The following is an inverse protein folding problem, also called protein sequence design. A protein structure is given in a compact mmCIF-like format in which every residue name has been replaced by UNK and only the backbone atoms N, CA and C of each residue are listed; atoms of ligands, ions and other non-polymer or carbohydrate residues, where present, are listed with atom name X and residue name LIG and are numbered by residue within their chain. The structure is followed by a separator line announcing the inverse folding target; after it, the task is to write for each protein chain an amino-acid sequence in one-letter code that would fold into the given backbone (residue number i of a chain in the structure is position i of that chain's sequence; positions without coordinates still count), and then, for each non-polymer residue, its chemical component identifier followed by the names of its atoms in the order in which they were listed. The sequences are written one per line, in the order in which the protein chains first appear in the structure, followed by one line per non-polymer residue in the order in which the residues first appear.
data_IF_612254180180
#
_entry.id   IF_612254180180
#
_cell.length_a   1.000
_cell.length_b   1.000
_cell.length_c   1.000
_cell.angle_alpha   90.00
_cell.angle_beta   90.00
_cell.angle_gamma   90.00
#
_symmetry.space_group_name_H-M   'P 1'
#
loop_
_entity.id
_entity.type
_entity.pdbx_description
1 polymer ?
#
# COMPACT_ATOMS: atom_id res chain seq x y z
N UNK A 1 -8.28 -28.07 74.07
CA UNK A 1 -7.51 -26.69 73.85
C UNK A 1 -7.80 -26.66 72.64
N UNK A 2 -8.63 -25.77 72.22
CA UNK A 2 -9.19 -25.67 70.69
C UNK A 2 -8.98 -24.52 70.18
N UNK A 3 -7.72 -23.82 70.56
CA UNK A 3 -7.46 -22.37 70.52
C UNK A 3 -6.28 -21.79 69.85
N UNK A 4 -5.61 -22.66 68.46
CA UNK A 4 -4.17 -22.32 68.62
C UNK A 4 -4.26 -22.21 66.99
N UNK A 5 -5.22 -22.83 66.58
CA UNK A 5 -5.76 -23.08 64.89
C UNK A 5 -6.46 -21.85 64.30
N UNK A 6 -5.87 -20.33 64.44
CA UNK A 6 -7.34 -19.88 63.91
C UNK A 6 -6.35 -18.18 64.10
N UNK A 7 -5.58 -18.13 63.76
CA UNK A 7 -4.36 -16.91 63.90
C UNK A 7 -3.66 -17.11 62.19
N UNK A 8 -3.33 -18.13 61.75
CA UNK A 8 -2.45 -18.89 60.51
C UNK A 8 -3.48 -18.92 59.24
N UNK A 9 -4.23 -17.92 59.57
CA UNK A 9 -5.61 -18.01 58.09
C UNK A 9 -5.66 -16.90 57.39
N UNK A 10 -5.22 -15.17 58.31
CA UNK A 10 -5.30 -14.50 57.66
C UNK A 10 -3.92 -13.46 57.07
N UNK A 11 -3.20 -14.04 57.22
CA UNK A 11 -2.00 -13.09 57.13
C UNK A 11 -1.26 -13.93 55.26
N UNK A 12 -2.21 -14.91 54.44
CA UNK A 12 -1.84 -14.95 53.58
C UNK A 12 -2.96 -14.50 51.94
N UNK A 13 -3.67 -13.56 52.58
CA UNK A 13 -4.50 -12.80 51.64
C UNK A 13 -3.87 -10.95 51.20
N UNK A 14 -3.07 -10.92 52.19
CA UNK A 14 -2.12 -9.42 52.20
C UNK A 14 -0.91 -9.28 51.37
N UNK A 15 -0.73 -10.46 50.85
CA UNK A 15 0.50 -10.34 50.06
C UNK A 15 0.28 -10.42 48.28
N UNK A 16 -0.97 -10.72 48.11
CA UNK A 16 -1.44 -10.91 46.73
C UNK A 16 -1.40 -9.41 46.14
N UNK A 17 -1.36 -8.03 47.34
CA UNK A 17 -1.30 -6.92 46.87
C UNK A 17 -0.17 -6.14 46.37
N UNK A 18 0.86 -6.89 46.40
CA UNK A 18 2.88 -6.22 46.54
C UNK A 18 3.30 -6.94 44.77
N UNK A 19 2.71 -7.90 44.01
CA UNK A 19 3.12 -8.56 43.05
C UNK A 19 2.17 -7.58 41.71
N UNK A 20 1.48 -6.49 42.19
CA UNK A 20 0.90 -5.71 41.35
C UNK A 20 1.83 -4.57 40.57
N UNK A 21 3.28 -4.23 41.56
CA UNK A 21 3.65 -3.16 41.04
C UNK A 21 5.10 -3.76 40.58
N UNK A 22 5.33 -5.01 40.80
CA UNK A 22 6.80 -5.56 39.37
C UNK A 22 6.53 -6.05 38.61
N UNK A 23 5.42 -5.45 38.15
CA UNK A 23 4.92 -6.24 36.48
C UNK A 23 4.86 -5.17 35.64
N UNK A 24 4.72 -3.77 36.33
CA UNK A 24 4.41 -2.55 35.38
C UNK A 24 5.60 -2.01 35.29
N UNK A 25 6.90 -2.26 35.42
CA UNK A 25 7.48 -1.14 34.81
C UNK A 25 8.17 -2.17 33.88
N UNK A 26 8.27 -3.68 33.89
CA UNK A 26 8.75 -4.44 32.48
C UNK A 26 7.70 -4.12 32.10
N UNK A 27 6.42 -3.85 31.88
CA UNK A 27 5.09 -3.29 31.02
C UNK A 27 5.26 -2.51 30.22
N UNK A 28 5.67 -1.19 30.76
CA UNK A 28 5.98 0.24 30.82
C UNK A 28 6.79 0.27 29.47
N UNK A 29 8.41 -0.89 29.85
CA UNK A 29 9.53 -0.69 28.82
C UNK A 29 9.40 -1.12 27.92
N UNK A 30 8.20 -2.06 27.71
CA UNK A 30 7.93 -3.14 26.99
C UNK A 30 6.94 -1.95 25.36
N UNK A 31 5.58 -1.47 26.24
CA UNK A 31 5.26 -0.56 25.46
C UNK A 31 5.80 0.21 24.66
N UNK A 32 6.90 0.62 25.50
CA UNK A 32 7.99 1.70 24.63
C UNK A 32 8.68 1.26 23.70
N UNK A 33 9.37 -0.14 24.16
CA UNK A 33 10.12 -0.49 22.51
C UNK A 33 9.37 -1.42 21.67
N UNK A 34 8.32 -1.16 21.93
CA UNK A 34 7.42 -0.82 20.80
C UNK A 34 6.70 0.33 20.01
N UNK A 35 6.91 1.27 20.84
CA UNK A 35 6.42 2.95 19.90
C UNK A 35 8.21 2.97 19.36
N UNK A 36 9.22 2.55 20.06
CA UNK A 36 10.75 3.13 19.42
C UNK A 36 10.48 1.99 17.89
N UNK A 37 10.06 0.96 18.02
CA UNK A 37 10.30 0.22 17.04
C UNK A 37 8.98 0.41 15.50
N UNK A 38 7.87 0.68 16.03
CA UNK A 38 7.32 1.10 15.24
C UNK A 38 7.53 2.79 14.79
N UNK A 39 8.08 3.83 15.55
CA UNK A 39 8.68 5.25 14.72
C UNK A 39 10.15 4.69 14.22
N UNK A 40 10.53 3.76 13.93
CA UNK A 40 11.67 3.87 13.46
C UNK A 40 11.40 3.49 11.49
N UNK A 41 10.42 2.96 11.33
CA UNK A 41 9.90 1.68 10.18
C UNK A 41 8.52 2.66 9.65
N UNK A 42 7.70 3.25 10.34
CA UNK A 42 6.17 3.91 10.21
C UNK A 42 6.75 5.01 9.05
N UNK A 43 7.85 5.95 8.90
CA UNK A 43 7.46 6.84 8.04
C UNK A 43 7.99 6.30 6.23
N UNK A 44 8.67 5.26 6.27
CA UNK A 44 8.39 4.22 4.85
C UNK A 44 7.43 3.64 5.01
N UNK A 45 6.93 2.91 5.83
CA UNK A 45 6.25 1.89 5.81
C UNK A 45 4.76 2.75 5.85
N UNK A 46 4.45 4.06 5.85
CA UNK A 46 3.09 4.42 5.31
C UNK A 46 3.29 4.86 3.99
N UNK A 47 4.61 4.66 3.05
CA UNK A 47 4.31 5.72 1.84
C UNK A 47 4.21 3.93 1.08
N UNK A 48 3.94 2.53 1.57
CA UNK A 48 3.77 1.57 0.64
C UNK A 48 2.98 0.36 1.42
N UNK A 49 2.94 0.66 2.91
CA UNK A 49 1.69 -0.59 3.62
C UNK A 49 1.22 0.51 4.52
N UNK A 50 0.30 1.54 3.96
CA UNK A 50 -0.21 2.13 5.33
C UNK A 50 -1.27 1.57 6.18
N UNK A 51 -1.77 0.66 5.50
CA UNK A 51 -2.94 -0.43 5.79
C UNK A 51 -2.13 -1.37 7.43
N UNK A 52 -0.97 -1.60 7.13
CA UNK A 52 0.04 -2.30 8.34
C UNK A 52 0.51 -1.54 9.28
N UNK A 53 0.60 -0.51 8.78
CA UNK A 53 1.08 0.41 9.90
C UNK A 53 0.11 1.28 10.74
N UNK A 54 -1.09 1.15 10.27
CA UNK A 54 -2.73 1.43 10.76
C UNK A 54 -2.90 0.01 11.64
N UNK A 55 -2.65 -1.16 11.15
CA UNK A 55 -2.66 -2.29 12.01
C UNK A 55 -1.73 -2.53 13.20
N UNK A 56 -0.39 -2.13 13.13
CA UNK A 56 0.09 -1.96 14.34
C UNK A 56 0.12 -0.81 15.04
N UNK A 57 -0.41 0.29 14.96
CA UNK A 57 -0.89 1.61 15.69
C UNK A 57 -2.12 1.03 16.45
N UNK A 58 -2.81 0.53 16.38
CA UNK A 58 -4.29 -0.31 16.89
C UNK A 58 -3.80 -1.26 17.77
N UNK A 59 -2.81 -2.16 17.27
CA UNK A 59 -2.38 -3.08 18.31
C UNK A 59 -1.60 -2.32 19.47
N UNK A 60 -0.59 -1.49 19.62
CA UNK A 60 -0.34 -0.79 20.07
C UNK A 60 -0.98 -0.14 21.42
N UNK A 61 -2.43 0.69 20.76
CA UNK A 61 -3.30 1.07 21.18
C UNK A 61 -3.79 0.18 22.32
N UNK A 62 -4.23 -1.04 21.90
CA UNK A 62 -4.49 -1.94 22.65
C UNK A 62 -3.81 -2.35 23.16
N UNK A 63 -2.39 -2.45 23.39
CA UNK A 63 -1.81 -2.90 24.69
C UNK A 63 -1.66 -1.81 25.32
N UNK A 64 -1.80 -0.51 25.54
CA UNK A 64 -1.44 0.79 26.28
C UNK A 64 -2.94 0.22 26.97
N UNK A 65 -4.14 0.28 26.35
CA UNK A 65 -5.10 0.15 26.88
C UNK A 65 -5.58 -1.23 28.20
N UNK A 66 -4.63 -2.26 27.65
CA UNK A 66 -4.64 -3.35 28.57
C UNK A 66 -3.90 -3.25 29.45
N UNK A 67 -2.49 -2.25 29.46
CA UNK A 67 -1.59 -2.27 30.86
C UNK A 67 -2.65 -0.78 31.53
N UNK A 68 -3.27 -0.05 30.92
CA UNK A 68 -4.55 0.89 31.93
C UNK A 68 -5.66 0.54 32.30
N UNK A 69 -5.79 -0.48 32.24
CA UNK A 69 -6.42 -1.70 32.88
C UNK A 69 -6.00 -2.44 34.16
N UNK A 70 -4.57 -2.06 34.29
CA UNK A 70 -3.72 -2.95 35.23
C UNK A 70 -3.41 -4.83 34.72
N UNK A 71 -3.74 -5.15 33.50
CA UNK A 71 -3.06 -6.39 32.66
C UNK A 71 -1.61 -5.80 32.42
N UNK A 72 -0.97 -6.23 33.38
CA UNK A 72 0.72 -5.45 32.69
C UNK A 72 1.04 -6.78 32.23
N UNK A 73 0.59 -7.98 32.14
CA UNK A 73 1.51 -9.18 31.65
C UNK A 73 0.76 -9.68 30.43
N UNK A 74 -0.92 -9.31 30.03
CA UNK A 74 -1.27 -8.69 28.95
C UNK A 74 -0.81 -7.75 28.11
N UNK A 75 -0.42 -6.46 28.76
CA UNK A 75 0.55 -5.45 28.36
C UNK A 75 1.62 -5.77 27.50
N UNK A 76 2.52 -6.29 28.25
CA UNK A 76 3.79 -6.94 27.88
C UNK A 76 3.76 -7.98 26.95
N UNK A 77 2.94 -8.77 27.12
CA UNK A 77 2.83 -9.80 25.54
C UNK A 77 2.34 -8.63 24.39
N UNK A 78 1.56 -8.35 24.40
CA UNK A 78 0.77 -6.91 23.47
C UNK A 78 1.42 -6.49 23.13
N UNK A 79 2.35 -5.58 23.64
CA UNK A 79 3.53 -4.90 23.35
C UNK A 79 4.64 -5.96 22.50
N UNK A 80 5.26 -6.67 23.15
CA UNK A 80 6.01 -7.22 22.08
C UNK A 80 5.35 -7.94 20.94
N UNK A 81 4.38 -7.99 20.92
CA UNK A 81 3.73 -8.84 19.66
C UNK A 81 4.21 -7.57 18.88
N UNK A 82 3.52 -6.22 19.03
CA UNK A 82 3.68 -5.01 18.40
C UNK A 82 4.84 -4.67 18.02
N UNK A 83 5.88 -5.03 19.36
CA UNK A 83 7.66 -4.68 18.33
C UNK A 83 7.61 -5.71 17.42
N UNK A 84 7.23 -6.96 16.99
CA UNK A 84 7.50 -7.52 16.46
C UNK A 84 7.28 -7.23 15.03
N UNK A 85 5.50 -7.12 14.93
CA UNK A 85 5.20 -6.75 13.61
C UNK A 85 5.73 -5.23 13.18
N UNK A 86 6.10 -3.96 13.99
CA UNK A 86 6.37 -3.31 13.77
C UNK A 86 8.02 -3.47 13.15
N UNK A 87 8.59 -4.43 13.51
CA UNK A 87 10.03 -4.47 12.60
C UNK A 87 9.89 -5.50 11.54
N UNK A 88 8.67 -6.08 11.17
CA UNK A 88 8.22 -6.58 9.73
C UNK A 88 7.79 -5.78 8.79
N UNK A 89 7.44 -4.30 9.04
CA UNK A 89 6.85 -2.96 8.51
C UNK A 89 7.84 -2.34 7.63
N UNK A 90 9.63 -2.86 7.93
CA UNK A 90 10.38 -2.60 6.85
C UNK A 90 10.45 -3.61 6.20
N UNK A 91 10.74 -5.05 6.09
CA UNK A 91 10.23 -6.08 5.20
C UNK A 91 9.76 -5.77 4.02
N UNK A 92 8.26 -5.74 5.01
CA UNK A 92 7.24 -5.32 4.02
C UNK A 92 6.90 -3.98 2.93
N UNK A 93 7.49 -3.11 3.69
CA UNK A 93 7.42 -2.32 2.47
C UNK A 93 8.39 -2.30 1.36
N UNK A 94 9.83 -2.94 1.70
CA UNK A 94 10.78 -3.02 0.87
C UNK A 94 9.82 -4.10 -0.23
N UNK A 95 9.35 -5.05 0.12
CA UNK A 95 8.73 -5.75 -0.80
C UNK A 95 7.59 -5.22 -1.29
N UNK A 96 6.94 -4.49 -0.79
CA UNK A 96 5.68 -3.65 -1.46
C UNK A 96 6.40 -2.10 -2.93
N UNK A 97 7.82 -1.91 -2.34
CA UNK A 97 8.19 -1.26 -2.82
C UNK A 97 8.80 -1.64 -4.81
N UNK A 98 9.54 -3.09 -4.44
CA UNK A 98 9.79 -3.94 -5.46
C UNK A 98 8.56 -4.42 -6.43
N UNK A 99 7.77 -5.18 -5.67
CA UNK A 99 6.22 -5.09 -6.66
C UNK A 99 5.69 -3.52 -7.48
N UNK A 100 6.10 -2.75 -6.74
CA UNK A 100 5.44 -1.32 -7.82
C UNK A 100 6.52 -1.62 -8.33
N UNK A 101 7.75 -1.27 -8.47
CA UNK A 101 8.73 -0.89 -9.40
C UNK A 101 8.60 -1.51 -10.47
N UNK A 102 8.31 -3.43 -9.97
CA UNK A 102 8.44 -4.30 -10.99
C UNK A 102 6.63 -3.94 -12.02
N UNK A 103 6.01 -3.28 -11.55
CA UNK A 103 4.78 -3.18 -12.18
C UNK A 103 5.18 -2.20 -13.10
N UNK A 104 5.92 -1.19 -12.61
CA UNK A 104 5.86 0.29 -13.34
C UNK A 104 7.19 -0.62 -14.68
N UNK A 105 7.72 -0.84 -14.83
CA UNK A 105 9.07 -1.59 -15.14
C UNK A 105 8.15 -2.43 -16.76
N UNK A 106 7.28 -3.39 -16.36
CA UNK A 106 6.01 -3.89 -17.12
C UNK A 106 5.37 -2.98 -18.04
N UNK A 107 5.01 -2.11 -17.58
CA UNK A 107 3.91 -1.32 -17.70
C UNK A 107 5.01 -0.30 -18.98
N UNK A 108 5.89 0.00 -18.45
CA UNK A 108 6.98 1.41 -18.94
C UNK A 108 7.30 0.88 -20.23
N UNK A 109 7.72 -0.32 -20.53
CA UNK A 109 8.59 -1.39 -21.50
C UNK A 109 7.36 -1.12 -22.85
N UNK A 110 5.94 -1.52 -22.60
CA UNK A 110 4.96 -1.42 -23.74
C UNK A 110 4.06 -0.51 -23.98
N UNK A 111 4.23 0.83 -22.96
CA UNK A 111 3.36 1.93 -23.49
C UNK A 111 3.99 3.09 -24.63
N UNK A 112 5.33 3.45 -24.72
CA UNK A 112 6.11 4.44 -25.84
C UNK A 112 5.67 3.44 -26.70
N UNK A 113 5.55 2.48 -27.32
CA UNK A 113 5.23 1.60 -28.29
C UNK A 113 3.37 1.90 -28.88
N UNK A 114 2.64 1.84 -27.66
CA UNK A 114 1.31 1.66 -27.75
C UNK A 114 1.16 2.87 -28.00
N UNK A 115 1.48 4.60 -27.56
CA UNK A 115 1.54 5.65 -28.16
C UNK A 115 1.83 5.50 -29.47
N UNK A 116 3.26 5.08 -29.81
CA UNK A 116 3.53 5.11 -31.37
C UNK A 116 3.05 4.37 -32.35
N UNK A 117 1.94 3.44 -31.96
CA UNK A 117 1.11 2.71 -32.82
C UNK A 117 -0.20 3.08 -32.85
N UNK A 118 -0.74 4.16 -32.07
CA UNK A 118 -1.92 4.51 -32.03
C UNK A 118 -1.98 5.91 -32.77
N UNK A 119 -0.90 6.95 -32.64
CA UNK A 119 -0.33 8.26 -33.55
C UNK A 119 -0.36 7.84 -34.94
N UNK A 120 -0.02 6.36 -35.64
CA UNK A 120 0.65 6.14 -36.66
C UNK A 120 -1.02 5.34 -37.22
N UNK A 121 -1.76 5.05 -36.27
CA UNK A 121 -3.09 4.71 -37.14
C UNK A 121 -3.66 5.98 -37.12
N UNK A 122 -3.77 6.61 -36.04
CA UNK A 122 -4.52 8.07 -36.35
C UNK A 122 -3.78 8.71 -37.88
N UNK A 123 -2.70 8.85 -37.89
CA UNK A 123 -2.01 9.51 -39.38
C UNK A 123 -2.90 8.95 -40.88
N UNK A 124 -2.81 7.47 -40.30
CA UNK A 124 -3.09 6.60 -41.61
C UNK A 124 -4.68 6.85 -41.77
N UNK A 125 -5.58 7.23 -40.94
CA UNK A 125 -6.87 7.14 -40.58
C UNK A 125 -6.90 8.92 -41.51
N UNK A 126 -6.42 9.55 -40.96
CA UNK A 126 -6.64 11.01 -41.34
C UNK A 126 -5.83 11.22 -42.94
N UNK A 127 -5.21 10.68 -43.56
CA UNK A 127 -4.87 10.77 -44.89
C UNK A 127 -5.81 10.02 -46.04
N UNK A 128 -6.84 8.83 -45.12
CA UNK A 128 -7.72 7.85 -45.78
C UNK A 128 -8.79 9.30 -46.79
N UNK A 129 -8.88 8.66 -47.93
CA UNK A 129 -10.14 8.91 -48.74
C UNK A 129 -11.69 8.73 -48.43
N UNK A 130 -11.54 7.48 -47.46
CA UNK A 130 -12.92 6.99 -47.34
C UNK A 130 -12.00 6.03 -45.80
N UNK A 131 -13.22 6.52 -44.22
CA UNK A 131 -12.96 5.88 -43.51
C UNK A 131 -13.53 4.26 -43.46
N UNK A 132 -12.93 3.45 -42.21
CA UNK A 132 -13.38 1.94 -42.32
C UNK A 132 -14.68 2.10 -41.78
N UNK A 133 -15.61 1.15 -42.07
CA UNK A 133 -16.94 0.48 -41.67
C UNK A 133 -16.93 1.28 -40.21
N UNK A 134 -17.50 1.87 -39.43
CA UNK A 134 -17.91 2.29 -38.34
C UNK A 134 -17.10 3.11 -37.67
N UNK A 135 -16.19 3.64 -37.96
CA UNK A 135 -15.24 4.94 -38.17
C UNK A 135 -15.90 6.61 -38.91
N UNK A 136 -16.10 7.48 -38.31
CA UNK A 136 -15.76 8.47 -38.50
C UNK A 136 -15.32 9.67 -38.21
N UNK A 137 -15.38 10.78 -38.65
CA UNK A 137 -14.35 12.11 -38.56
C UNK A 137 -14.52 12.65 -36.85
N UNK A 138 -15.76 12.14 -36.33
CA UNK A 138 -15.66 12.66 -34.54
C UNK A 138 -15.23 12.01 -33.72
N UNK A 139 -15.11 10.32 -34.14
CA UNK A 139 -14.67 9.41 -33.33
C UNK A 139 -12.76 9.68 -33.97
N UNK A 140 -12.49 10.02 -35.28
CA UNK A 140 -11.35 10.24 -35.08
C UNK A 140 -10.35 11.68 -34.66
N UNK A 141 -11.36 12.19 -34.21
CA UNK A 141 -11.12 13.76 -33.65
C UNK A 141 -11.21 12.95 -32.24
N UNK A 142 -11.81 12.74 -31.81
CA UNK A 142 -11.77 12.19 -30.42
C UNK A 142 -10.51 11.31 -29.97
N UNK A 143 -10.33 10.87 -31.17
CA UNK A 143 -8.91 10.02 -30.77
C UNK A 143 -7.96 10.74 -30.70
N UNK A 144 -7.46 12.03 -31.59
CA UNK A 144 -6.67 12.51 -31.33
C UNK A 144 -6.33 13.35 -29.82
N UNK A 145 -7.51 13.71 -29.98
CA UNK A 145 -7.78 14.52 -28.82
C UNK A 145 -7.03 13.44 -27.88
N UNK A 146 -7.80 11.99 -27.13
CA UNK A 146 -7.31 10.97 -26.39
C UNK A 146 -5.88 10.77 -26.41
N UNK A 147 -5.26 11.12 -27.78
CA UNK A 147 -4.00 10.91 -27.63
C UNK A 147 -2.23 11.89 -27.14
N UNK A 148 -3.28 12.72 -27.20
CA UNK A 148 -2.71 13.95 -26.56
C UNK A 148 -2.67 13.98 -25.01
N UNK A 149 -3.69 13.58 -24.64
CA UNK A 149 -4.25 13.22 -23.02
C UNK A 149 -3.44 12.05 -22.57
N UNK A 150 -3.35 10.58 -23.60
CA UNK A 150 -2.19 9.72 -22.70
C UNK A 150 -0.93 9.95 -22.95
N UNK A 151 -0.34 11.19 -24.40
CA UNK A 151 0.99 11.68 -24.01
C UNK A 151 0.89 12.93 -22.50
N UNK A 152 0.09 13.39 -22.08
CA UNK A 152 0.60 14.63 -20.90
C UNK A 152 0.26 13.22 -19.53
N UNK A 153 -0.17 12.52 -19.61
CA UNK A 153 -0.76 11.43 -18.32
C UNK A 153 0.54 10.56 -18.45
N UNK A 154 1.31 10.05 -19.70
CA UNK A 154 2.38 9.10 -19.51
C UNK A 154 3.84 10.20 -19.13
N UNK A 155 3.98 11.43 -19.48
CA UNK A 155 4.51 12.53 -18.96
C UNK A 155 5.04 12.26 -17.33
N UNK A 156 3.38 13.19 -17.10
CA UNK A 156 3.30 12.48 -15.33
C UNK A 156 3.53 11.59 -15.00
N UNK A 157 3.30 10.33 -15.23
CA UNK A 157 3.85 9.39 -14.88
C UNK A 157 5.34 9.02 -14.50
N UNK A 158 5.58 9.23 -15.94
CA UNK A 158 7.27 9.22 -15.62
C UNK A 158 7.70 10.20 -14.95
N UNK A 159 7.61 11.46 -14.43
CA UNK A 159 7.82 12.59 -13.71
C UNK A 159 7.68 11.81 -12.26
N UNK A 160 6.43 11.57 -12.16
CA UNK A 160 6.57 10.50 -10.56
C UNK A 160 7.38 10.14 -10.58
N UNK A 161 7.56 8.78 -11.37
CA UNK A 161 8.08 8.06 -11.42
C UNK A 161 9.75 8.33 -10.86
N UNK A 162 10.49 9.48 -11.83
CA UNK A 162 11.43 9.75 -11.60
C UNK A 162 11.85 10.76 -9.90
N UNK A 163 11.12 10.77 -9.58
CA UNK A 163 10.57 11.78 -8.01
C UNK A 163 10.46 10.88 -7.14
N UNK A 164 10.27 9.44 -7.32
CA UNK A 164 10.19 8.40 -6.50
C UNK A 164 8.83 8.36 -5.93
N UNK A 165 7.99 8.92 -6.61
CA UNK A 165 6.70 8.52 -6.17
C UNK A 165 5.92 7.50 -6.96
N UNK A 166 6.34 6.13 -7.09
CA UNK A 166 6.01 4.97 -7.68
C UNK A 166 4.34 4.98 -7.45
N UNK A 167 3.64 4.91 -6.12
CA UNK A 167 2.24 4.79 -6.16
C UNK A 167 1.54 5.72 -7.30
N UNK A 168 1.90 7.05 -7.49
CA UNK A 168 1.14 7.85 -8.27
C UNK A 168 1.71 7.79 -9.64
N UNK A 169 2.95 7.24 -10.05
CA UNK A 169 3.72 6.79 -11.43
C UNK A 169 2.51 5.69 -11.95
N UNK A 170 2.47 4.54 -11.21
CA UNK A 170 1.72 3.73 -11.34
C UNK A 170 -0.02 4.03 -11.88
N UNK A 171 -0.57 4.78 -10.55
CA UNK A 171 -1.39 5.43 -10.57
C UNK A 171 -2.11 6.13 -12.15
N UNK A 172 -0.75 7.11 -12.54
CA UNK A 172 -1.33 7.66 -13.60
C UNK A 172 -1.03 6.91 -14.99
N UNK A 173 0.39 6.12 -15.14
CA UNK A 173 0.47 5.15 -16.12
C UNK A 173 -0.52 4.22 -16.42
N UNK A 174 -1.23 3.77 -15.32
CA UNK A 174 -2.56 2.68 -15.21
C UNK A 174 -3.40 3.32 -16.23
N UNK A 175 -4.12 4.57 -16.11
CA UNK A 175 -4.83 5.68 -16.67
C UNK A 175 -4.51 5.80 -18.17
N UNK A 176 -3.08 6.19 -18.00
CA UNK A 176 -2.63 5.90 -19.77
C UNK A 176 -3.04 5.17 -20.39
N UNK A 177 -2.17 3.81 -19.72
CA UNK A 177 -2.79 2.32 -20.31
C UNK A 177 -4.40 2.15 -21.08
N UNK A 178 -4.89 2.13 -19.82
CA UNK A 178 -6.59 2.11 -20.01
C UNK A 178 -6.84 2.86 -21.10
N UNK A 179 -6.99 4.37 -21.23
CA UNK A 179 -7.18 5.48 -22.30
C UNK A 179 -7.11 4.76 -23.77
N UNK A 180 -5.39 4.37 -23.62
CA UNK A 180 -4.70 3.52 -24.91
C UNK A 180 -5.61 2.58 -25.08
N UNK A 181 -6.01 1.69 -25.06
CA UNK A 181 -6.65 0.94 -24.82
C UNK A 181 -8.09 0.65 -25.60
N UNK A 182 -8.67 1.86 -24.74
CA UNK A 182 -9.73 2.35 -25.03
C UNK A 182 -9.92 2.91 -27.01
N UNK A 183 -9.22 3.73 -26.78
CA UNK A 183 -8.41 4.65 -28.48
C UNK A 183 -8.40 2.94 -29.18
N UNK A 184 -7.50 2.22 -28.99
CA UNK A 184 -7.32 1.27 -30.04
C UNK A 184 -8.33 0.77 -30.59
N UNK A 185 -9.54 0.09 -29.44
CA UNK A 185 -10.76 -0.45 -29.35
C UNK A 185 -11.61 0.56 -30.45
N UNK A 186 -11.28 1.74 -30.46
CA UNK A 186 -12.44 2.61 -31.43
C UNK A 186 -11.70 3.17 -32.58
N UNK A 187 -10.42 2.74 -32.37
CA UNK A 187 -9.75 3.00 -33.81
C UNK A 187 -9.71 1.07 -34.80
N UNK A 188 -10.67 0.71 -34.36
CA UNK A 188 -10.53 -0.95 -34.46
C UNK A 188 -9.10 -1.76 -34.85
N UNK A 189 -8.28 -1.48 -33.65
CA UNK A 189 -6.89 -1.64 -34.17
C UNK A 189 -6.65 -3.34 -33.66
N UNK A 190 -7.71 -3.79 -32.98
CA UNK A 190 -7.75 -4.89 -32.15
C UNK A 190 -8.39 -5.76 -33.04
N UNK A 191 -8.47 -5.78 -34.27
CA UNK A 191 -8.96 -6.72 -34.82
C UNK A 191 -8.26 -7.01 -36.21
N UNK A 192 -6.84 -6.10 -36.23
CA UNK A 192 -5.44 -6.37 -36.74
C UNK A 192 -4.47 -7.13 -36.14
N UNK A 193 -4.83 -6.99 -34.81
CA UNK A 193 -3.82 -7.96 -33.99
C UNK A 193 -3.87 -9.43 -33.87
N UNK A 194 -5.22 -9.33 -33.91
CA UNK A 194 -6.14 -10.93 -33.76
C UNK A 194 -5.68 -11.92 -35.55
N UNK A 195 -5.58 -11.18 -36.60
CA UNK A 195 -5.44 -11.60 -37.49
C UNK A 195 -4.15 -11.85 -38.37
N UNK A 196 -3.03 -11.21 -37.27
CA UNK A 196 -1.54 -11.53 -37.72
C UNK A 196 -0.70 -12.35 -36.53
N UNK A 197 -1.63 -12.53 -35.74
CA UNK A 197 -1.45 -14.34 -34.83
C UNK A 197 -1.76 -15.58 -35.40
#
# INVERSE_FOLDING_TARGET
MKRILSITAVLLFAVALGACSSAKAPAEQAIKAAEEALNASKAEAMKYVPDQVKSVEDALKAAKDTFAKGDYAGATTAATGVAAKAKDLAAAAAAKKAELTKDWEELSAGMPKTIADIQSRIDTLSKSKKLPKGLDKATLESAKTGLAEIGTSWDEAMKAFKEGSLADALTKGKAAQEKATGIMSTLGMQAEQAAKS
#
